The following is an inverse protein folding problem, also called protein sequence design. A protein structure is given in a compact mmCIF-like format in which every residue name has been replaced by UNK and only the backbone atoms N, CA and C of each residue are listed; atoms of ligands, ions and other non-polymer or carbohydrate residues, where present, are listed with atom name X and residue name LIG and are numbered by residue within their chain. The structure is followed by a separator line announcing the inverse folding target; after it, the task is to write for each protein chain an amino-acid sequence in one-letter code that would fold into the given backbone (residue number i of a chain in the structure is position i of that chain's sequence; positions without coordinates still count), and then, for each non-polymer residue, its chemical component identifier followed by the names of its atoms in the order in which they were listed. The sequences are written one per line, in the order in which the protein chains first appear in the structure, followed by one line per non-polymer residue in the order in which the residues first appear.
data_IF_327916532576
#
_entry.id   IF_327916532576
#
_cell.length_a   1.000
_cell.length_b   1.000
_cell.length_c   1.000
_cell.angle_alpha   90.00
_cell.angle_beta   90.00
_cell.angle_gamma   90.00
#
_symmetry.space_group_name_H-M   'P 1'
#
loop_
_entity.id
_entity.type
_entity.pdbx_description
1 polymer ?
#
# COMPACT_ATOMS: atom_id res chain seq x y z
N UNK A 1 -15.78 15.02 -5.36
CA UNK A 1 -14.31 15.21 -5.69
C UNK A 1 -13.13 14.69 -4.17
N UNK A 2 -13.11 13.31 -4.31
CA UNK A 2 -12.35 13.15 -2.78
C UNK A 2 -10.74 13.94 -2.89
N UNK A 3 -10.35 14.69 -2.00
CA UNK A 3 -9.77 15.01 -1.31
C UNK A 3 -7.84 14.17 -1.37
N UNK A 4 -7.34 14.92 -2.32
CA UNK A 4 -5.64 14.04 -2.27
C UNK A 4 -5.08 12.89 -1.11
N UNK A 5 -4.88 12.22 -0.97
CA UNK A 5 -4.85 11.48 0.83
C UNK A 5 -3.28 11.46 0.50
N UNK A 6 -2.14 12.08 -0.01
CA UNK A 6 -0.90 12.16 0.42
C UNK A 6 -1.09 12.42 1.55
N UNK A 7 -1.54 14.22 2.15
CA UNK A 7 -1.31 14.64 3.13
C UNK A 7 -1.39 13.67 4.72
N UNK A 8 -2.59 13.13 4.21
CA UNK A 8 -3.08 12.13 5.55
C UNK A 8 -2.15 10.69 5.82
N UNK A 9 -1.68 10.26 4.46
CA UNK A 9 -0.92 9.47 4.43
C UNK A 9 0.87 9.81 5.24
N UNK A 10 1.23 10.63 4.82
CA UNK A 10 2.52 11.48 5.41
C UNK A 10 2.22 11.70 6.85
N UNK A 11 1.32 12.12 7.58
CA UNK A 11 0.83 12.15 8.69
C UNK A 11 0.70 10.64 9.59
N UNK A 12 0.05 9.39 8.74
CA UNK A 12 -0.19 8.25 9.29
C UNK A 12 1.29 7.52 9.51
N UNK A 13 2.29 7.46 8.18
CA UNK A 13 3.93 7.68 8.49
C UNK A 13 4.51 8.12 9.53
N UNK A 14 4.76 8.87 9.70
CA UNK A 14 5.17 9.25 11.35
C UNK A 14 4.49 9.04 12.69
N UNK A 15 3.34 9.20 12.53
CA UNK A 15 2.96 8.97 14.13
C UNK A 15 2.97 7.26 14.21
N UNK A 16 2.71 6.59 13.21
CA UNK A 16 2.66 5.21 13.33
C UNK A 16 4.05 4.20 13.09
N UNK A 17 4.93 4.85 12.65
CA UNK A 17 6.30 4.41 12.70
C UNK A 17 6.04 3.52 11.06
N UNK A 18 5.64 3.45 10.63
CA UNK A 18 5.00 2.37 9.17
C UNK A 18 6.68 3.03 8.34
N UNK A 19 7.16 1.94 7.38
CA UNK A 19 7.67 2.10 6.33
C UNK A 19 7.30 2.97 5.38
N UNK A 20 6.21 2.75 5.17
CA UNK A 20 4.99 3.65 4.03
C UNK A 20 3.85 3.41 4.52
N UNK A 21 2.52 4.16 4.11
CA UNK A 21 1.57 3.81 3.79
C UNK A 21 0.59 4.64 2.81
N UNK A 22 0.23 3.81 1.82
CA UNK A 22 -0.05 3.54 0.51
C UNK A 22 -1.71 3.00 0.05
N UNK A 23 -2.19 3.32 -1.36
CA UNK A 23 -3.31 2.93 -1.27
C UNK A 23 -3.12 2.23 -3.28
N UNK A 24 -3.57 1.25 -3.35
CA UNK A 24 -3.54 1.36 -4.87
C UNK A 24 -5.18 0.71 -5.71
N UNK A 25 -5.68 1.32 -6.58
CA UNK A 25 -7.22 1.30 -6.80
C UNK A 25 -6.63 0.03 -8.60
N UNK A 26 -7.93 -0.35 -8.63
CA UNK A 26 -8.37 -1.15 -9.37
C UNK A 26 -7.84 -0.88 -11.05
N UNK A 27 -8.14 0.84 -11.11
CA UNK A 27 -7.54 1.22 -12.44
C UNK A 27 -6.08 1.09 -12.75
N UNK A 28 -5.35 0.80 -11.82
CA UNK A 28 -3.64 0.48 -11.36
C UNK A 28 -2.97 1.47 -11.01
N UNK A 29 -3.82 2.79 -10.88
CA UNK A 29 -3.83 3.96 -10.00
C UNK A 29 -2.77 3.60 -8.81
N UNK A 30 -2.02 4.21 -8.15
CA UNK A 30 -1.53 4.74 -6.76
C UNK A 30 -1.00 5.65 -6.06
N UNK A 31 -1.08 6.24 -4.69
CA UNK A 31 -0.51 6.50 -4.41
C UNK A 31 0.46 6.19 -2.74
N UNK A 32 1.11 7.06 -2.42
CA UNK A 32 2.22 6.68 -1.20
C UNK A 32 2.77 7.50 -0.83
N UNK A 33 2.58 7.49 0.72
CA UNK A 33 3.32 8.51 1.78
C UNK A 33 5.11 8.87 1.07
N UNK A 34 5.60 7.80 0.99
CA UNK A 34 7.11 8.05 0.16
C UNK A 34 7.23 6.65 -1.33
N UNK A 35 7.50 7.44 -2.05
CA UNK A 35 7.68 7.01 -3.94
C UNK A 35 8.80 6.02 -3.80
N UNK A 36 10.19 6.42 -2.77
CA UNK A 36 11.14 6.14 -3.39
C UNK A 36 11.35 4.66 -3.33
N UNK A 37 11.63 4.25 -4.58
CA UNK A 37 12.10 2.93 -4.88
C UNK A 37 10.98 2.24 -5.64
N UNK A 38 9.55 2.97 -6.17
CA UNK A 38 8.61 2.87 -6.66
C UNK A 38 9.11 2.71 -8.14
N UNK A 39 8.94 1.25 -8.82
CA UNK A 39 9.42 1.23 -10.36
C UNK A 39 8.37 2.25 -11.30
N UNK A 40 8.23 2.52 -12.62
CA UNK A 40 7.60 3.23 -13.60
C UNK A 40 6.39 2.21 -13.41
N UNK A 41 6.84 0.70 -13.59
CA UNK A 41 6.30 -0.11 -14.58
C UNK A 41 4.98 -0.54 -13.15
N UNK A 42 5.23 -0.17 -11.72
CA UNK A 42 4.60 -0.75 -10.67
C UNK A 42 3.00 -0.97 -10.94
N UNK A 43 2.08 -2.26 -10.21
CA UNK A 43 1.07 -2.56 -10.33
C UNK A 43 0.71 -2.73 -9.12
N UNK A 44 -0.07 -2.24 -8.95
CA UNK A 44 -0.85 -2.61 -7.49
C UNK A 44 -1.55 -3.34 -6.96
N UNK A 45 -2.17 -3.97 -8.04
CA UNK A 45 -3.24 -4.93 -8.60
C UNK A 45 -2.33 -6.43 -8.32
N UNK A 46 -1.28 -6.37 -8.71
CA UNK A 46 -0.49 -7.21 -8.69
C UNK A 46 0.02 -8.18 -7.44
N UNK A 47 0.00 -7.43 -6.59
CA UNK A 47 0.80 -7.41 -5.31
C UNK A 47 0.21 -8.10 -4.31
N UNK A 48 1.03 -8.69 -3.13
CA UNK A 48 0.26 -9.96 -2.13
C UNK A 48 -0.34 -8.67 -1.25
N UNK A 49 -0.34 -7.46 -0.66
CA UNK A 49 -1.15 -7.21 0.18
C UNK A 49 -3.10 -6.92 -0.20
N UNK A 50 -2.69 -6.22 -1.83
CA UNK A 50 -3.96 -5.88 -2.65
C UNK A 50 -4.83 -6.91 -2.72
N UNK A 51 -4.04 -8.55 -3.49
CA UNK A 51 -5.19 -9.69 -3.81
C UNK A 51 -5.42 -9.78 -2.11
N UNK A 52 -4.92 -10.34 -1.54
CA UNK A 52 -4.89 -10.87 0.11
C UNK A 52 -6.24 -10.05 0.77
N UNK A 53 -6.70 -8.84 0.95
CA UNK A 53 -7.69 -8.08 0.88
C UNK A 53 -8.51 -7.92 0.08
N UNK A 54 -9.04 -7.63 -1.06
CA UNK A 54 -9.80 -8.04 -2.14
C UNK A 54 -10.72 -9.25 -1.68
N UNK A 55 -9.55 -10.60 -1.89
CA UNK A 55 -9.91 -11.35 -1.53
C UNK A 55 -11.06 -12.01 -0.22
N UNK A 56 -9.87 -11.24 0.83
CA UNK A 56 -10.90 -11.68 1.99
C UNK A 56 -12.07 -10.83 2.48
N UNK A 57 -12.25 -9.42 1.57
CA UNK A 57 -13.41 -8.55 1.74
C UNK A 57 -13.04 -7.84 3.10
N UNK A 58 -12.21 -7.73 3.47
CA UNK A 58 -12.34 -7.18 4.89
C UNK A 58 -10.20 -6.98 5.63
N UNK A 59 -10.41 -6.33 6.38
CA UNK A 59 -8.87 -6.08 6.90
C UNK A 59 -8.22 -7.37 7.21
N UNK A 60 -7.10 -7.23 6.92
CA UNK A 60 -6.22 -8.60 6.78
C UNK A 60 -4.47 -8.26 7.19
N UNK A 61 -3.93 -9.11 7.11
CA UNK A 61 -2.21 -9.19 7.82
C UNK A 61 -1.59 -10.14 6.84
N UNK A 62 -0.72 -9.22 5.88
CA UNK A 62 0.07 -10.49 4.75
C UNK A 62 0.57 -11.36 5.77
N UNK A 63 1.00 -12.50 5.18
CA UNK A 63 2.57 -13.05 5.58
C UNK A 63 3.67 -12.31 5.28
N UNK A 64 4.92 -12.57 5.51
CA UNK A 64 5.95 -11.46 4.61
C UNK A 64 5.96 -11.84 3.27
N UNK A 65 6.36 -10.73 2.80
CA UNK A 65 6.72 -10.90 1.46
C UNK A 65 7.79 -10.10 0.72
N UNK A 66 8.42 -9.69 -0.02
CA UNK A 66 9.37 -8.66 -0.45
C UNK A 66 9.25 -7.78 -0.93
N UNK A 67 9.15 -6.38 -0.21
CA UNK A 67 8.56 -4.69 -1.02
C UNK A 67 9.19 -5.22 -1.95
N UNK A 68 8.42 -3.96 -3.23
CA UNK A 68 8.98 -3.20 -4.32
C UNK A 68 10.16 -2.06 -3.87
N UNK A 69 9.48 -1.36 -2.77
CA UNK A 69 10.39 -0.03 -2.98
C UNK A 69 11.65 -0.22 -2.01
N UNK A 70 11.70 -1.43 -1.17
CA UNK A 70 12.82 -1.47 -0.24
C UNK A 70 14.06 -2.48 -0.57
N UNK A 71 12.72 -3.57 -1.25
CA UNK A 71 13.98 -5.15 -1.54
C UNK A 71 13.90 -5.80 -0.12
N UNK A 72 13.18 -5.45 0.97
CA UNK A 72 13.29 -6.32 2.57
C UNK A 72 12.23 -6.95 2.30
N UNK A 73 12.11 -7.67 3.39
CA UNK A 73 10.69 -8.65 3.64
C UNK A 73 9.90 -7.72 4.40
N UNK A 74 8.88 -7.51 4.06
CA UNK A 74 7.62 -6.85 5.25
C UNK A 74 6.65 -7.55 5.10
N UNK A 75 5.99 -7.26 6.26
CA UNK A 75 4.22 -7.54 6.58
C UNK A 75 3.57 -6.40 5.89
N UNK A 76 2.50 -6.57 5.70
CA UNK A 76 1.55 -5.28 5.62
C UNK A 76 -0.08 -5.45 6.04
N UNK A 77 -0.66 -4.32 7.06
CA UNK A 77 -1.40 -4.46 6.87
C UNK A 77 -2.80 -3.52 5.88
N UNK A 78 -3.22 -4.06 5.82
CA UNK A 78 -4.36 -4.18 4.34
C UNK A 78 -5.73 -4.00 4.53
N UNK A 79 -6.56 -3.07 3.90
CA UNK A 79 -8.07 -3.05 4.07
C UNK A 79 -8.71 -2.83 2.92
N UNK A 80 -9.62 -3.70 2.18
CA UNK A 80 -10.00 -3.24 1.20
C UNK A 80 -11.03 -2.18 0.79
N UNK A 81 -10.74 -1.03 0.02
CA UNK A 81 -12.25 -0.06 0.01
C UNK A 81 -13.15 -0.79 -0.91
N UNK A 82 -14.37 -0.48 -0.10
CA UNK A 82 -14.96 -1.16 -1.11
C UNK A 82 -16.42 -0.12 -1.59
#
# INVERSE_FOLDING_TARGET
MSADPIPVFKAVHKAGGFINVYVGYPDKSYKFSNPEGIPPTYDPTARPWYKQAVEAGKPVVTPPYVSVSTGQLVVTFAVPIL
#
